data_IF_422786110410
#
_entry.id   IF_422786110410
#
_cell.length_a   1.000
_cell.length_b   1.000
_cell.length_c   1.000
_cell.angle_alpha   90.00
_cell.angle_beta   90.00
_cell.angle_gamma   90.00
#
_symmetry.space_group_name_H-M   'P 1'
#
loop_
_entity.id
_entity.type
_entity.pdbx_description
1 polymer ?
#
# COMPACT_ATOMS: atom_id res chain seq x y z
N UNK A 1 18.40 15.18 46.57
CA UNK A 1 18.04 14.54 45.06
C UNK A 1 17.08 14.66 45.39
N UNK A 2 16.33 15.70 44.09
CA UNK A 2 15.08 15.98 43.95
C UNK A 2 14.68 15.08 43.22
N UNK A 3 13.86 14.16 42.92
CA UNK A 3 13.26 12.91 42.61
C UNK A 3 12.33 13.78 41.47
N UNK A 4 12.29 13.81 40.33
CA UNK A 4 11.22 14.92 39.40
C UNK A 4 10.25 13.76 39.33
N UNK A 5 8.82 14.27 39.59
CA UNK A 5 7.95 13.72 39.77
C UNK A 5 7.52 13.33 38.37
N UNK A 6 7.62 11.89 37.58
CA UNK A 6 6.76 11.69 36.34
C UNK A 6 5.65 12.30 35.82
N UNK A 7 5.44 13.02 35.16
CA UNK A 7 4.01 13.85 34.61
C UNK A 7 3.51 12.67 33.65
N UNK A 8 1.84 12.78 34.23
CA UNK A 8 0.93 12.16 33.05
C UNK A 8 1.16 12.14 31.65
N UNK A 9 1.34 13.12 31.22
CA UNK A 9 2.16 13.66 29.69
C UNK A 9 3.26 12.21 29.48
N UNK A 10 4.14 12.70 30.32
CA UNK A 10 5.17 11.52 30.11
C UNK A 10 5.06 10.37 30.14
N UNK A 11 4.31 9.85 31.04
CA UNK A 11 4.03 8.33 31.28
C UNK A 11 2.49 7.92 29.73
N UNK A 12 2.23 8.54 29.11
CA UNK A 12 1.36 8.35 28.02
C UNK A 12 2.04 8.51 27.08
N UNK A 13 3.10 9.53 26.86
CA UNK A 13 4.00 9.00 25.67
C UNK A 13 4.90 7.96 25.72
N UNK A 14 5.09 7.51 26.65
CA UNK A 14 6.21 6.51 26.90
C UNK A 14 5.52 5.08 26.46
N UNK A 15 4.10 5.00 27.07
CA UNK A 15 3.43 3.93 27.30
C UNK A 15 2.70 4.32 24.98
N UNK A 16 2.60 4.63 24.43
CA UNK A 16 2.24 5.48 23.16
C UNK A 16 3.24 4.64 22.48
N UNK A 17 4.74 5.12 22.59
CA UNK A 17 6.08 5.18 22.06
C UNK A 17 6.35 3.33 22.49
N UNK A 18 6.30 2.58 23.52
CA UNK A 18 6.16 1.00 23.70
C UNK A 18 5.03 0.06 22.82
N UNK A 19 4.13 0.84 22.61
CA UNK A 19 3.20 0.09 21.75
C UNK A 19 3.14 0.71 20.41
N UNK A 20 4.14 1.38 19.76
CA UNK A 20 4.35 1.84 18.66
C UNK A 20 5.87 0.91 18.37
N UNK A 21 6.91 0.64 19.09
CA UNK A 21 7.56 -0.51 19.51
C UNK A 21 7.24 -2.04 19.10
N UNK A 22 6.54 -2.21 20.19
CA UNK A 22 5.49 -3.60 19.72
C UNK A 22 5.08 -4.28 18.18
N UNK A 23 4.63 -2.75 17.82
CA UNK A 23 3.87 -3.03 16.49
C UNK A 23 4.96 -3.40 15.43
N UNK A 24 6.25 -2.41 15.70
CA UNK A 24 7.34 -2.58 14.64
C UNK A 24 8.16 -3.79 14.91
N UNK A 25 7.93 -4.80 16.09
CA UNK A 25 8.37 -5.91 16.00
C UNK A 25 7.25 -6.95 16.07
N UNK A 26 6.16 -6.80 15.41
CA UNK A 26 5.58 -7.47 15.20
C UNK A 26 4.32 -8.47 16.41
N UNK A 27 4.53 -7.97 17.14
CA UNK A 27 4.19 -8.38 18.61
C UNK A 27 2.73 -7.85 19.08
N UNK A 28 2.19 -6.67 18.51
CA UNK A 28 0.96 -6.23 18.54
C UNK A 28 0.28 -6.11 16.91
N UNK A 29 -0.77 -6.56 16.83
CA UNK A 29 -1.40 -5.75 14.92
C UNK A 29 -2.03 -4.16 15.53
N UNK A 30 -1.92 -3.44 14.86
CA UNK A 30 -2.46 -2.31 14.68
C UNK A 30 -3.82 -2.51 14.18
N UNK A 31 -4.90 -2.12 14.39
CA UNK A 31 -6.42 -2.56 13.47
C UNK A 31 -6.52 -1.81 12.28
N UNK A 32 -5.38 -0.83 11.53
CA UNK A 32 -5.90 -1.15 10.44
C UNK A 32 -4.64 -1.78 9.52
N UNK A 33 -5.22 -2.20 8.51
CA UNK A 33 -4.58 -2.78 7.37
C UNK A 33 -3.76 -1.48 6.62
N UNK A 34 -2.53 -1.28 6.89
CA UNK A 34 -1.56 -0.26 5.94
C UNK A 34 -1.42 -0.99 4.40
N UNK A 35 -1.51 -0.49 4.02
CA UNK A 35 -0.87 -1.08 2.40
C UNK A 35 0.36 -0.29 2.44
N UNK A 36 1.91 -0.56 2.37
CA UNK A 36 3.41 -0.10 2.08
C UNK A 36 3.16 0.79 0.82
N UNK A 37 3.74 2.27 0.77
CA UNK A 37 3.89 2.82 -0.22
C UNK A 37 4.72 1.58 -1.46
N UNK A 38 4.49 1.90 -3.01
CA UNK A 38 4.82 1.00 -3.82
C UNK A 38 6.08 1.91 -4.55
N UNK A 39 6.98 1.27 -4.66
CA UNK A 39 8.01 2.29 -5.70
C UNK A 39 7.68 2.15 -6.70
N UNK A 40 8.23 3.25 -7.96
CA UNK A 40 7.94 3.24 -9.41
C UNK A 40 8.39 2.21 -10.33
N UNK A 41 9.61 0.93 -9.35
CA UNK A 41 10.21 0.42 -10.45
C UNK A 41 9.12 -0.95 -9.75
N UNK A 42 8.42 -1.50 -8.76
CA UNK A 42 7.38 -2.48 -8.12
C UNK A 42 6.36 -2.45 -9.18
N UNK A 43 5.67 -1.20 -9.20
CA UNK A 43 4.83 -0.67 -9.89
C UNK A 43 4.68 -1.40 -11.42
N UNK A 44 6.26 -1.23 -12.01
CA UNK A 44 6.54 -1.76 -12.94
C UNK A 44 6.42 -2.95 -13.90
N UNK A 45 7.17 -3.56 -12.46
CA UNK A 45 7.19 -4.98 -12.67
C UNK A 45 5.95 -5.89 -12.23
N UNK A 46 4.90 -4.86 -11.50
CA UNK A 46 3.66 -5.55 -11.50
C UNK A 46 2.91 -5.18 -13.11
N UNK A 47 2.60 -4.53 -13.23
CA UNK A 47 2.29 -4.51 -14.80
C UNK A 47 2.87 -5.17 -15.97
N UNK A 48 4.07 -5.07 -16.05
CA UNK A 48 5.44 -5.77 -16.89
C UNK A 48 4.30 -7.43 -16.72
N UNK A 49 4.52 -7.84 -15.36
CA UNK A 49 4.18 -9.37 -15.16
C UNK A 49 2.92 -9.80 -15.55
N UNK A 50 1.99 -8.58 -15.93
CA UNK A 50 0.20 -9.23 -16.09
C UNK A 50 0.29 -8.79 -17.26
N UNK A 51 1.06 -7.43 -17.69
CA UNK A 51 0.47 -7.36 -19.30
C UNK A 51 2.08 -7.06 -20.07
N UNK A 52 1.95 -6.63 -21.56
CA UNK A 52 3.35 -6.27 -21.95
C UNK A 52 3.31 -4.74 -22.45
N UNK A 53 2.24 -3.52 -22.06
CA UNK A 53 2.08 -2.36 -22.32
C UNK A 53 0.83 -2.11 -21.55
N UNK A 54 0.74 -0.72 -21.12
CA UNK A 54 0.06 0.25 -20.57
C UNK A 54 -1.35 0.07 -21.12
N UNK A 55 -0.96 0.29 -21.97
CA UNK A 55 -3.04 -0.10 -22.91
C UNK A 55 -2.95 -1.40 -23.07
N UNK A 56 -2.21 -2.27 -22.71
CA UNK A 56 -2.88 -3.84 -22.27
C UNK A 56 -3.24 -3.99 -21.13
N UNK A 57 -2.73 -3.16 -20.23
CA UNK A 57 -3.14 -3.21 -18.43
C UNK A 57 -4.41 -2.33 -18.94
N UNK A 58 -4.89 -1.54 -19.29
CA UNK A 58 -5.96 -1.12 -19.28
C UNK A 58 -7.09 -1.86 -19.95
N UNK A 59 -6.77 -2.07 -21.09
CA UNK A 59 -7.97 -3.37 -21.50
C UNK A 59 -8.52 -4.26 -20.75
N UNK A 60 -6.93 -4.76 -19.90
CA UNK A 60 -7.56 -6.10 -19.09
C UNK A 60 -7.52 -5.62 -17.64
N UNK A 61 -7.77 -4.78 -16.98
CA UNK A 61 -8.57 -4.29 -15.74
C UNK A 61 -9.17 -2.91 -15.78
N UNK A 62 -9.29 -2.18 -16.50
CA UNK A 62 -9.83 -0.84 -16.84
C UNK A 62 -9.08 -0.16 -16.34
N UNK A 63 -8.21 -0.08 -15.73
CA UNK A 63 -7.15 1.06 -15.19
C UNK A 63 -6.57 1.99 -16.38
N UNK A 64 -6.95 3.70 -16.25
CA UNK A 64 -6.25 3.71 -18.05
C UNK A 64 -4.68 3.73 -17.86
N UNK A 65 -4.27 3.47 -19.06
CA UNK A 65 -3.19 3.35 -19.64
C UNK A 65 -2.17 5.60 -18.65
N UNK A 66 -3.00 6.60 -19.35
CA UNK A 66 -2.79 7.28 -18.03
C UNK A 66 -2.17 7.34 -16.86
N UNK A 67 -3.10 6.91 -16.03
CA UNK A 67 -3.02 6.85 -15.30
C UNK A 67 -1.70 5.80 -14.63
N UNK A 68 -1.59 4.33 -15.35
CA UNK A 68 -0.31 3.74 -14.90
C UNK A 68 0.76 4.30 -15.83
N UNK A 69 0.50 5.05 -16.28
CA UNK A 69 2.06 5.90 -16.83
C UNK A 69 2.22 6.72 -15.73
N UNK A 70 1.33 7.31 -15.50
CA UNK A 70 1.65 8.37 -14.51
C UNK A 70 2.45 8.14 -12.97
N UNK A 71 1.91 6.47 -12.70
CA UNK A 71 2.33 6.07 -11.48
C UNK A 71 3.39 5.13 -11.57
N UNK A 72 4.07 4.74 -12.68
CA UNK A 72 5.09 4.42 -13.06
C UNK A 72 6.48 5.47 -13.61
N UNK A 73 6.24 6.47 -13.56
CA UNK A 73 6.83 7.96 -14.13
C UNK A 73 6.95 8.45 -12.80
N UNK A 74 6.48 8.48 -11.26
CA UNK A 74 6.34 8.72 -10.41
C UNK A 74 5.87 10.27 -10.32
N UNK A 75 5.15 10.11 -11.31
CA UNK A 75 4.14 11.68 -11.40
C UNK A 75 3.06 11.97 -10.35
N UNK A 76 2.54 10.57 -9.96
CA UNK A 76 1.34 10.58 -9.15
C UNK A 76 1.60 9.41 -8.36
N UNK A 77 1.21 9.21 -7.25
CA UNK A 77 1.44 7.86 -6.69
C UNK A 77 -0.13 7.11 -6.39
N UNK A 78 -0.47 6.38 -6.52
CA UNK A 78 -1.26 5.11 -6.10
C UNK A 78 -1.71 5.94 -4.75
N UNK A 79 -2.68 5.38 -4.35
CA UNK A 79 -3.48 6.28 -2.81
C UNK A 79 -3.43 4.17 -2.60
N UNK A 80 -3.80 4.04 -1.31
CA UNK A 80 -4.07 2.85 -0.72
C UNK A 80 -4.89 1.79 -1.16
N UNK A 81 -5.93 2.24 -1.67
CA UNK A 81 -6.90 0.98 -2.60
C UNK A 81 -6.29 1.23 -4.07
N UNK A 82 -5.43 2.05 -4.59
CA UNK A 82 -5.03 1.44 -5.86
C UNK A 82 -3.45 0.49 -5.58
N UNK A 83 -3.24 0.88 -4.24
CA UNK A 83 -1.88 -0.27 -4.46
C UNK A 83 -2.49 -1.50 -4.06
N UNK A 84 -3.87 -1.78 -2.78
CA UNK A 84 -4.34 -3.03 -2.95
C UNK A 84 -4.42 -3.37 -4.05
N UNK A 85 -5.34 -2.96 -4.94
CA UNK A 85 -5.72 -2.83 -6.12
C UNK A 85 -4.33 -3.85 -6.91
N UNK A 86 -3.53 -3.31 -7.36
CA UNK A 86 -2.18 -3.72 -7.91
C UNK A 86 -1.59 -4.96 -7.01
N UNK A 87 -1.93 -5.26 -6.05
CA UNK A 87 -1.45 -6.11 -5.15
C UNK A 87 -2.53 -7.61 -5.57
N UNK A 88 -3.48 -7.10 -5.39
CA UNK A 88 -4.91 -8.13 -5.57
C UNK A 88 -4.26 -8.43 -7.06
N UNK A 89 -4.36 -7.65 -8.42
CA UNK A 89 -3.58 -7.88 -9.48
C UNK A 89 -2.61 -9.07 -9.66
N UNK A 90 -1.37 -8.77 -9.05
CA UNK A 90 -0.23 -9.30 -8.90
C UNK A 90 -0.42 -10.60 -8.74
N UNK A 91 -1.16 -11.17 -7.08
CA UNK A 91 -1.94 -12.29 -7.53
C UNK A 91 -2.34 -13.03 -8.02
N UNK A 92 -3.82 -12.13 -8.32
CA UNK A 92 -4.79 -12.82 -8.43
C UNK A 92 -5.29 -12.32 -9.76
N UNK A 93 -4.60 -12.12 -11.09
CA UNK A 93 -4.79 -11.14 -12.12
C UNK A 93 -6.29 -11.37 -12.74
N UNK A 94 -6.21 -13.05 -12.91
CA UNK A 94 -7.68 -13.35 -13.39
C UNK A 94 -9.14 -13.09 -12.71
N UNK A 95 -9.08 -13.17 -11.47
CA UNK A 95 -10.01 -12.89 -10.26
C UNK A 95 -10.54 -10.86 -10.51
N UNK A 96 -9.28 -10.44 -10.83
CA UNK A 96 -9.92 -9.03 -11.17
C UNK A 96 -10.17 -8.33 -12.90
N UNK A 97 -9.92 -9.29 -13.27
CA UNK A 97 -10.10 -9.26 -15.23
C UNK A 97 -10.98 -10.09 -15.15
N UNK A 98 -12.11 -10.77 -14.48
CA UNK A 98 -13.53 -11.54 -14.67
C UNK A 98 -14.23 -10.26 -14.10
N UNK A 99 -13.83 -9.73 -12.83
CA UNK A 99 -15.04 -8.79 -12.26
C UNK A 99 -14.61 -7.38 -13.02
N UNK A 100 -13.68 -6.97 -13.86
CA UNK A 100 -13.65 -5.50 -14.55
C UNK A 100 -14.70 -5.99 -15.83
N UNK A 101 -14.57 -7.62 -16.34
CA UNK A 101 -15.64 -7.82 -17.86
C UNK A 101 -17.07 -8.19 -17.31
N UNK A 102 -17.57 -8.21 -16.15
CA UNK A 102 -18.65 -8.84 -15.42
C UNK A 102 -19.78 -7.41 -16.04
N UNK A 103 -20.74 -7.76 -16.06
CA UNK A 103 -22.07 -7.11 -16.69
C UNK A 103 -22.90 -6.05 -15.46
#
# INVERSE_FOLDING_TARGET
MTTEKRSELGLALEEGLREALAWKRGEIALEVVNIDPMPVERIRAIRRKVARSARQFEKRFGIPAATMNNWEQGRRRPDPAGRLLLKVIELHPEAVEQAAHAD
#
